data_IF_930147617231
#
_entry.id   IF_930147617231
#
_cell.length_a   1.000
_cell.length_b   1.000
_cell.length_c   1.000
_cell.angle_alpha   90.00
_cell.angle_beta   90.00
_cell.angle_gamma   90.00
#
_symmetry.space_group_name_H-M   'P 1'
#
loop_
_entity.id
_entity.type
_entity.pdbx_description
1 polymer ?
#
# COMPACT_ATOMS: atom_id res chain seq x y z
N UNK A 1 -0.27 1.88 -17.05
CA UNK A 1 0.52 2.05 -15.98
C UNK A 1 0.10 3.18 -14.89
N UNK A 2 0.23 2.41 -13.68
CA UNK A 2 -0.45 2.69 -12.49
C UNK A 2 0.02 4.08 -12.44
N UNK A 3 -0.59 5.27 -11.90
CA UNK A 3 0.00 6.57 -11.38
C UNK A 3 0.97 6.14 -9.86
N UNK A 4 2.02 6.55 -9.65
CA UNK A 4 2.69 6.18 -8.60
C UNK A 4 1.97 7.39 -7.56
N UNK A 5 1.27 8.54 -7.53
CA UNK A 5 0.89 9.45 -6.16
C UNK A 5 -0.44 9.49 -6.71
N UNK A 6 -1.08 9.34 -5.06
CA UNK A 6 -2.30 9.37 -5.01
C UNK A 6 -3.25 10.31 -4.15
N UNK A 7 -2.02 11.03 -3.61
CA UNK A 7 -2.76 12.05 -2.24
C UNK A 7 -3.82 11.21 -1.27
N UNK A 8 -4.94 11.85 -1.16
CA UNK A 8 -5.61 11.73 0.24
C UNK A 8 -6.03 10.22 -0.52
N UNK A 9 -5.54 9.06 -0.13
CA UNK A 9 -5.46 7.21 -0.45
C UNK A 9 -5.80 6.84 0.38
N UNK A 10 -6.81 6.22 0.79
CA UNK A 10 -6.76 5.20 2.13
C UNK A 10 -6.06 3.72 1.93
N UNK A 11 -5.21 3.12 3.36
CA UNK A 11 -4.14 2.10 2.99
C UNK A 11 -4.80 0.74 2.37
N UNK A 12 -6.35 1.26 2.58
CA UNK A 12 -7.20 -0.33 1.92
C UNK A 12 -7.59 0.02 0.89
N UNK A 13 -7.60 1.27 0.44
CA UNK A 13 -7.93 1.44 -1.51
C UNK A 13 -6.62 0.94 -2.23
N UNK A 14 -5.25 1.80 -1.15
CA UNK A 14 -4.01 1.19 -1.42
C UNK A 14 -3.92 0.17 -2.26
N UNK A 15 -4.30 -0.92 -1.21
CA UNK A 15 -3.93 -2.22 -1.04
C UNK A 15 -4.85 -3.22 -2.36
N UNK A 16 -6.31 -2.51 -2.57
CA UNK A 16 -6.96 -2.99 -3.54
C UNK A 16 -6.39 -2.48 -4.86
N UNK A 17 -6.01 -1.65 -4.89
CA UNK A 17 -5.44 -0.89 -6.31
C UNK A 17 -4.17 -1.32 -6.78
N UNK A 18 -3.53 -1.96 -5.87
CA UNK A 18 -2.11 -2.52 -6.08
C UNK A 18 -2.71 -3.71 -6.60
N UNK A 19 -3.80 -5.13 -5.88
CA UNK A 19 -4.02 -6.28 -6.01
C UNK A 19 -4.67 -6.59 -6.93
N UNK A 20 -5.49 -5.52 -7.49
CA UNK A 20 -6.20 -5.71 -8.43
C UNK A 20 -5.59 -5.29 -10.09
N UNK A 21 -4.90 -4.08 -9.72
CA UNK A 21 -4.04 -3.50 -10.58
C UNK A 21 -2.55 -3.44 -11.58
N UNK A 22 -2.04 -4.03 -10.20
CA UNK A 22 -0.25 -3.64 -9.99
C UNK A 22 0.25 -5.21 -10.54
N UNK A 23 1.43 -5.17 -10.38
CA UNK A 23 1.77 -6.45 -10.93
C UNK A 23 2.99 -6.72 -9.07
N UNK A 24 3.66 -8.01 -9.16
CA UNK A 24 4.80 -7.89 -7.92
C UNK A 24 5.95 -6.88 -8.33
N UNK A 25 5.74 -5.91 -7.08
CA UNK A 25 7.05 -4.89 -7.23
C UNK A 25 5.90 -3.59 -7.13
N UNK A 26 4.91 -3.93 -7.60
CA UNK A 26 4.04 -2.10 -7.91
C UNK A 26 3.64 -1.58 -6.91
N UNK A 27 4.03 -0.24 -6.37
CA UNK A 27 3.97 0.67 -5.46
C UNK A 27 3.10 1.85 -6.17
N UNK A 28 3.06 2.26 -5.19
CA UNK A 28 2.17 3.99 -4.59
C UNK A 28 2.46 4.70 -3.32
N UNK A 29 2.80 5.69 -3.59
CA UNK A 29 3.06 6.92 -2.45
C UNK A 29 1.41 7.38 -2.25
N UNK A 30 1.10 7.79 -1.24
CA UNK A 30 -0.36 8.20 -0.38
C UNK A 30 -0.08 9.31 0.96
N UNK A 31 -0.65 10.14 1.49
CA UNK A 31 -0.39 11.09 2.27
C UNK A 31 -0.64 9.92 3.14
N UNK A 32 -0.25 10.16 4.27
CA UNK A 32 -0.60 9.85 6.44
C UNK A 32 -1.81 10.33 6.54
N UNK A 33 -3.11 9.50 6.68
CA UNK A 33 -3.88 9.64 7.19
C UNK A 33 -3.83 9.77 8.78
N UNK A 34 -2.43 9.13 9.56
CA UNK A 34 -2.38 9.37 10.80
C UNK A 34 -1.44 10.55 11.33
N UNK A 35 -0.81 10.85 9.97
CA UNK A 35 0.34 12.07 10.59
C UNK A 35 0.26 12.78 9.38
N UNK A 36 -0.55 13.94 9.11
CA UNK A 36 -0.93 15.05 8.50
C UNK A 36 0.57 15.59 7.83
N UNK A 37 0.85 15.54 6.82
CA UNK A 37 2.50 16.00 6.22
C UNK A 37 3.16 15.21 5.78
N UNK A 38 3.01 13.54 6.27
CA UNK A 38 3.85 12.47 6.02
C UNK A 38 3.07 12.06 4.65
N UNK A 39 4.16 11.43 4.27
CA UNK A 39 3.91 10.52 3.05
C UNK A 39 4.03 8.96 3.68
N UNK A 40 3.07 7.89 2.82
CA UNK A 40 3.56 6.17 3.02
C UNK A 40 3.46 6.13 1.39
N UNK A 41 4.69 5.10 1.20
CA UNK A 41 4.95 4.20 0.32
C UNK A 41 4.31 2.57 0.73
N UNK A 42 3.67 2.15 0.08
CA UNK A 42 2.34 1.18 -0.43
C UNK A 42 3.10 -0.39 -1.28
N UNK A 43 4.06 -1.00 -1.01
CA UNK A 43 4.25 -1.56 -2.06
C UNK A 43 3.97 -3.45 -1.91
N UNK A 44 3.28 -3.79 -3.20
CA UNK A 44 2.90 -4.66 -3.56
C UNK A 44 4.29 -6.09 -3.65
N UNK A 45 3.71 -6.93 -2.97
CA UNK A 45 5.65 -7.80 -2.93
C UNK A 45 4.96 -9.14 -2.72
N UNK A 46 5.55 -10.21 -3.67
CA UNK A 46 5.37 -11.40 -3.94
C UNK A 46 5.21 -12.45 -2.53
N UNK A 47 5.00 -12.44 -1.46
CA UNK A 47 4.83 -13.34 -0.53
C UNK A 47 3.11 -14.05 -0.30
N UNK A 48 3.31 -15.13 -0.90
CA UNK A 48 2.23 -15.85 -0.55
C UNK A 48 1.64 -15.94 0.82
N UNK A 49 0.49 -15.29 0.98
CA UNK A 49 -0.36 -15.74 2.11
C UNK A 49 0.36 -16.86 2.80
N UNK A 50 0.84 -16.72 3.60
CA UNK A 50 0.57 -17.55 4.72
C UNK A 50 -0.82 -16.72 5.71
N UNK A 51 -1.55 -17.33 5.77
CA UNK A 51 -2.81 -17.06 6.40
C UNK A 51 -2.37 -17.31 7.97
N UNK A 52 -1.64 -16.69 9.02
CA UNK A 52 -1.93 -16.34 9.78
C UNK A 52 -2.91 -14.99 10.53
N UNK A 53 -3.75 -15.44 11.25
CA UNK A 53 -4.65 -14.04 11.55
C UNK A 53 -4.38 -13.66 12.42
N UNK A 54 -3.90 -12.91 12.36
CA UNK A 54 -3.56 -11.65 12.93
C UNK A 54 -3.01 -10.51 12.04
N UNK A 55 -3.80 -9.49 11.31
CA UNK A 55 -3.19 -8.20 10.76
C UNK A 55 -2.30 -8.29 9.55
N UNK A 56 -3.11 -8.90 8.27
CA UNK A 56 -2.71 -9.33 6.68
C UNK A 56 -1.73 -8.19 6.33
N UNK A 57 -0.46 -7.79 6.66
CA UNK A 57 0.70 -7.36 6.23
C UNK A 57 0.53 -6.50 4.89
N UNK A 58 0.52 -5.26 5.16
CA UNK A 58 1.12 -4.69 4.41
C UNK A 58 1.82 -3.58 5.12
N UNK A 59 3.47 -3.91 4.48
CA UNK A 59 4.50 -2.84 5.40
C UNK A 59 4.70 -1.53 5.08
N UNK A 60 3.54 -0.91 6.16
CA UNK A 60 3.37 0.58 6.45
C UNK A 60 4.90 1.14 7.11
N UNK A 61 5.99 1.19 6.23
CA UNK A 61 7.40 2.27 6.51
C UNK A 61 6.93 3.59 6.19
N UNK A 62 6.03 4.05 7.10
CA UNK A 62 6.06 5.10 7.35
C UNK A 62 7.30 6.23 7.59
N UNK A 63 7.47 7.31 6.10
CA UNK A 63 8.84 7.75 5.98
C UNK A 63 8.69 9.22 6.49
#
# INVERSE_FOLDING_TARGET
VLRWYHGHLSGRDAEKLLTEKGKSGSFLVRESQSKPGDFVLSVLTNEEKHENEEGRGLTLWQI
#
